data_IF_383517907126
#
_entry.id   IF_383517907126
#
_cell.length_a   1.000
_cell.length_b   1.000
_cell.length_c   1.000
_cell.angle_alpha   90.00
_cell.angle_beta   90.00
_cell.angle_gamma   90.00
#
_symmetry.space_group_name_H-M   'P 1'
#
loop_
_entity.id
_entity.type
_entity.pdbx_description
1 polymer ?
#
# COMPACT_ATOMS: atom_id res chain seq x y z
N UNK A 1 -3.31 16.90 4.92
CA UNK A 1 -1.86 16.49 4.56
C UNK A 1 -1.84 16.13 3.25
N UNK A 2 -1.94 17.54 1.82
CA UNK A 2 -2.20 16.19 0.82
C UNK A 2 -0.78 16.60 0.08
N UNK A 3 0.45 17.36 0.49
CA UNK A 3 1.52 17.79 0.51
C UNK A 3 2.31 16.53 0.48
N UNK A 4 2.26 15.41 1.69
CA UNK A 4 2.14 14.12 1.97
C UNK A 4 2.40 12.91 1.42
N UNK A 5 1.06 12.88 0.31
CA UNK A 5 0.81 12.02 -0.56
C UNK A 5 1.78 12.23 -2.07
N UNK A 6 1.57 13.70 -2.42
CA UNK A 6 1.93 14.08 -3.63
C UNK A 6 3.57 13.53 -3.62
N UNK A 7 4.08 14.46 -2.88
CA UNK A 7 5.33 13.23 -2.67
C UNK A 7 5.88 11.93 -2.51
N UNK A 8 4.98 11.53 -1.61
CA UNK A 8 5.10 9.87 -1.53
C UNK A 8 4.85 9.12 -2.78
N UNK A 9 3.79 9.57 -3.26
CA UNK A 9 3.82 8.92 -5.03
C UNK A 9 4.77 9.42 -6.46
N UNK A 10 5.58 10.49 -6.20
CA UNK A 10 6.61 10.70 -6.72
C UNK A 10 7.73 9.96 -6.40
N UNK A 11 7.98 9.72 -4.92
CA UNK A 11 8.99 8.80 -4.60
C UNK A 11 8.76 7.37 -5.04
N UNK A 12 7.38 6.91 -4.93
CA UNK A 12 7.40 5.51 -5.48
C UNK A 12 8.03 5.63 -7.14
N UNK A 13 7.13 6.45 -7.89
CA UNK A 13 7.61 6.01 -9.42
C UNK A 13 9.02 6.60 -10.04
N UNK A 14 9.74 7.18 -8.81
CA UNK A 14 11.09 7.12 -9.45
C UNK A 14 11.72 5.81 -8.44
N UNK A 15 10.75 5.15 -8.21
CA UNK A 15 11.71 4.13 -7.72
C UNK A 15 12.82 4.24 -6.30
N UNK A 16 12.39 5.65 -6.09
CA UNK A 16 13.01 5.80 -4.56
C UNK A 16 12.42 5.24 -3.20
N UNK A 17 11.01 4.75 -3.11
CA UNK A 17 10.43 3.69 -2.15
C UNK A 17 10.04 2.70 -3.30
N UNK A 18 10.43 1.50 -2.36
CA UNK A 18 9.22 0.17 -3.08
C UNK A 18 8.11 0.51 -2.74
N UNK A 19 7.12 -0.53 -3.26
CA UNK A 19 5.13 -0.01 -3.01
C UNK A 19 5.22 -0.97 -2.01
N UNK A 20 6.11 -1.82 -1.23
CA UNK A 20 5.85 -1.92 0.38
C UNK A 20 6.07 -0.72 1.65
N UNK A 21 7.08 0.26 1.02
CA UNK A 21 7.55 1.15 1.67
C UNK A 21 6.10 2.46 1.20
N UNK A 22 5.70 2.45 0.63
CA UNK A 22 4.83 3.71 -0.09
C UNK A 22 3.36 2.91 0.44
N UNK A 23 3.18 1.77 0.69
CA UNK A 23 1.92 1.32 1.17
C UNK A 23 2.00 1.79 2.68
N UNK A 24 3.28 1.21 3.69
CA UNK A 24 2.86 1.95 5.01
C UNK A 24 3.10 3.01 5.24
N UNK A 25 3.64 3.78 4.39
CA UNK A 25 3.46 5.35 4.87
C UNK A 25 2.04 5.98 5.14
N UNK A 26 1.11 4.92 4.69
CA UNK A 26 0.02 5.87 4.34
C UNK A 26 -0.88 4.72 5.66
N UNK A 27 -1.31 5.93 6.62
CA UNK A 27 -1.73 5.15 8.28
C UNK A 27 -2.76 3.90 7.96
N UNK A 28 -4.18 4.37 7.21
CA UNK A 28 -5.28 3.74 7.01
C UNK A 28 -4.98 2.87 6.36
N UNK A 29 -3.97 2.40 4.90
CA UNK A 29 -3.96 1.51 3.93
C UNK A 29 -2.97 0.73 4.84
N UNK A 30 -2.07 0.87 5.59
CA UNK A 30 -0.97 0.07 6.36
C UNK A 30 -1.61 -0.51 7.50
N UNK A 31 -2.23 0.08 7.68
CA UNK A 31 -2.72 -0.92 8.93
C UNK A 31 -4.46 -2.15 8.42
N UNK A 32 -5.13 -1.61 7.21
CA UNK A 32 -5.76 -2.92 6.19
C UNK A 32 -4.76 -3.29 6.17
N UNK A 33 -2.92 -3.04 5.45
CA UNK A 33 -2.54 -4.67 4.76
C UNK A 33 -1.88 -5.38 5.84
N UNK A 34 -1.54 -4.74 6.72
CA UNK A 34 -0.82 -5.47 8.21
C UNK A 34 -2.13 -6.54 8.11
N UNK A 35 -3.03 -5.93 8.92
CA UNK A 35 -4.48 -7.08 9.57
C UNK A 35 -5.00 -7.93 8.21
N UNK A 36 -5.13 -7.73 6.94
CA UNK A 36 -5.23 -8.48 5.89
C UNK A 36 -3.62 -9.86 5.59
N UNK A 37 -2.74 -9.16 5.86
CA UNK A 37 -1.54 -10.40 5.84
C UNK A 37 -1.58 -10.89 7.22
N UNK A 38 -1.85 -10.85 8.55
CA UNK A 38 -1.87 -11.33 9.86
C UNK A 38 -3.28 -12.64 9.31
N UNK A 39 -4.09 -12.05 9.15
CA UNK A 39 -5.32 -12.97 8.63
C UNK A 39 -4.89 -13.88 7.47
N UNK A 40 -4.21 -13.61 7.08
CA UNK A 40 -3.72 -14.65 5.82
C UNK A 40 -2.40 -15.56 5.95
N UNK A 41 -1.87 -15.24 7.07
CA UNK A 41 -0.23 -15.63 6.94
C UNK A 41 0.52 -15.47 6.21
N UNK A 42 0.43 -14.68 5.94
CA UNK A 42 1.30 -14.05 4.38
C UNK A 42 2.43 -13.10 4.83
N UNK A 43 3.50 -13.07 4.51
CA UNK A 43 5.07 -12.04 4.76
C UNK A 43 4.32 -10.58 4.12
N UNK A 44 4.73 -9.33 4.63
CA UNK A 44 5.01 -7.98 4.21
C UNK A 44 6.22 -7.78 3.34
N UNK A 45 5.87 -7.70 1.52
CA UNK A 45 6.65 -7.92 1.48
C UNK A 45 6.37 -7.00 -0.02
N UNK A 46 6.97 -6.56 -0.96
CA UNK A 46 6.53 -5.63 -2.08
C UNK A 46 5.83 -6.58 -3.18
N UNK A 47 5.90 -7.47 -3.35
CA UNK A 47 4.94 -8.35 -3.92
C UNK A 47 3.42 -8.76 -3.68
N UNK A 48 3.45 -8.93 -1.93
CA UNK A 48 2.33 -8.75 -1.26
C UNK A 48 1.49 -7.39 -0.60
N UNK A 49 2.35 -6.49 -0.87
CA UNK A 49 1.87 -5.28 -1.04
C UNK A 49 1.04 -4.71 -2.42
N UNK A 50 2.22 -5.29 -3.19
CA UNK A 50 1.33 -4.56 -4.96
C UNK A 50 -0.21 -5.61 -5.20
N UNK A 51 0.19 -6.89 -4.84
CA UNK A 51 -1.49 -7.68 -4.95
C UNK A 51 -2.30 -7.60 -4.15
N UNK A 52 -2.02 -6.88 -2.83
CA UNK A 52 -3.24 -6.31 -1.78
C UNK A 52 -3.89 -5.26 -2.20
N UNK A 53 -2.78 -4.04 -2.58
CA UNK A 53 -3.20 -2.83 -3.65
C UNK A 53 -4.00 -3.09 -4.58
N UNK A 54 -3.70 -3.70 -5.96
CA UNK A 54 -4.72 -4.45 -6.80
C UNK A 54 -6.02 -4.37 -6.21
N UNK A 55 -5.93 -5.65 -5.24
CA UNK A 55 -7.17 -6.07 -4.71
C UNK A 55 -8.59 -4.76 -4.25
N UNK A 56 -7.79 -4.26 -3.45
CA UNK A 56 -8.19 -2.83 -2.26
C UNK A 56 -8.47 -2.02 -3.77
N UNK A 57 -7.91 -1.24 -4.12
CA UNK A 57 -8.56 -1.07 -5.96
C UNK A 57 -9.64 -1.34 -6.24
N UNK A 58 -9.38 -2.55 -6.52
CA UNK A 58 -10.98 -3.05 -7.26
C UNK A 58 -11.98 -3.59 -6.72
N UNK A 59 -11.81 -3.28 -4.97
CA UNK A 59 -12.69 -3.83 -4.37
C UNK A 59 -13.30 -2.48 -3.92
N UNK A 60 -12.94 -1.32 -4.03
CA UNK A 60 -13.08 -0.01 -3.38
C UNK A 60 -13.11 0.99 -4.18
N UNK A 61 -13.15 0.85 -5.78
CA UNK A 61 -13.42 1.50 -6.85
C UNK A 61 -14.96 1.86 -7.46
N UNK A 62 -15.44 0.78 -7.03
CA UNK A 62 -16.75 0.32 -7.26
C UNK A 62 -18.03 0.41 -6.23
N UNK A 63 -18.03 1.20 -5.47
CA UNK A 63 -19.05 2.00 -4.93
C UNK A 63 -20.13 2.94 -5.48
#
# INVERSE_FOLDING_TARGET
MREDYDELVQLNQSGAISDLQFLLAQDELATAYQAAMAASDRELSDETAREWLLDYENNHLYE
#
